data_IF_684635545946
#
_entry.id   IF_684635545946
#
_cell.length_a   1.000
_cell.length_b   1.000
_cell.length_c   1.000
_cell.angle_alpha   90.00
_cell.angle_beta   90.00
_cell.angle_gamma   90.00
#
_symmetry.space_group_name_H-M   'P 1'
#
loop_
_entity.id
_entity.type
_entity.pdbx_description
1 polymer ?
#
# COMPACT_ATOMS: atom_id res chain seq x y z
N UNK A 1 18.19 29.66 -16.63
CA UNK A 1 18.12 29.50 -15.58
C UNK A 1 17.22 28.08 -15.56
N UNK A 2 17.63 27.16 -15.65
CA UNK A 2 17.06 25.71 -15.58
C UNK A 2 16.54 25.11 -14.16
N UNK A 3 15.67 25.53 -13.41
CA UNK A 3 14.96 24.69 -12.32
C UNK A 3 14.67 23.70 -13.06
N UNK A 4 15.64 22.64 -13.18
CA UNK A 4 15.06 21.26 -13.47
C UNK A 4 13.92 21.18 -12.32
N UNK A 5 13.02 21.01 -12.20
CA UNK A 5 11.97 20.00 -11.34
C UNK A 5 12.75 18.60 -10.78
N UNK A 6 13.61 18.84 -9.80
CA UNK A 6 14.02 17.57 -9.18
C UNK A 6 12.85 16.52 -9.02
N UNK A 7 12.61 16.26 -9.88
CA UNK A 7 11.90 14.65 -9.76
C UNK A 7 12.32 13.96 -8.24
N UNK A 8 11.81 14.24 -7.08
CA UNK A 8 11.78 13.36 -5.85
C UNK A 8 11.95 11.93 -6.69
N UNK A 9 13.06 11.49 -6.47
CA UNK A 9 13.71 10.27 -6.70
C UNK A 9 12.79 9.47 -5.64
N UNK A 10 12.51 8.38 -6.26
CA UNK A 10 11.54 7.40 -5.46
C UNK A 10 12.77 6.56 -4.82
N UNK A 11 12.95 6.37 -3.13
CA UNK A 11 14.20 6.07 -2.70
C UNK A 11 14.34 4.51 -2.78
N UNK A 12 13.42 3.88 -3.46
CA UNK A 12 13.30 2.37 -3.92
C UNK A 12 13.35 2.18 -5.20
N UNK A 13 14.04 2.94 -5.99
CA UNK A 13 14.08 2.67 -7.49
C UNK A 13 15.78 2.16 -7.90
N UNK A 14 16.45 2.41 -7.01
CA UNK A 14 17.80 1.87 -6.82
C UNK A 14 17.98 0.19 -6.20
N UNK A 15 16.33 -0.34 -5.65
CA UNK A 15 16.76 -1.16 -5.21
C UNK A 15 16.25 -2.29 -5.88
N UNK A 16 16.79 -3.71 -5.44
CA UNK A 16 16.60 -5.16 -5.94
C UNK A 16 15.31 -5.36 -5.81
N UNK A 17 14.86 -5.97 -6.32
CA UNK A 17 13.45 -6.98 -6.31
C UNK A 17 13.71 -7.86 -4.99
N UNK A 18 15.03 -8.66 -4.38
CA UNK A 18 15.17 -9.26 -3.42
C UNK A 18 14.98 -8.20 -1.71
N UNK A 19 15.91 -6.88 -2.09
CA UNK A 19 16.25 -5.87 -1.03
C UNK A 19 14.50 -5.42 -1.04
N UNK A 20 13.54 -5.11 -2.22
CA UNK A 20 12.37 -4.93 -1.54
C UNK A 20 11.69 -5.63 -0.85
N UNK A 21 11.39 -6.45 -1.08
CA UNK A 21 10.97 -8.34 0.06
C UNK A 21 11.70 -7.76 1.23
N UNK A 22 12.80 -7.96 1.02
CA UNK A 22 13.44 -8.23 2.46
C UNK A 22 13.34 -6.71 3.53
N UNK A 23 13.01 -5.82 2.95
CA UNK A 23 12.36 -4.76 3.35
C UNK A 23 10.88 -4.14 3.87
N UNK A 24 9.87 -5.40 3.30
CA UNK A 24 8.52 -5.51 3.92
C UNK A 24 8.25 -5.47 5.03
N UNK A 25 7.69 -4.59 5.77
CA UNK A 25 6.73 -4.50 7.22
C UNK A 25 8.13 -3.91 7.95
N UNK A 26 9.39 -3.45 7.63
CA UNK A 26 10.09 -2.56 7.65
C UNK A 26 10.45 -0.98 7.09
N UNK A 27 9.77 -0.88 5.76
CA UNK A 27 9.78 0.71 5.83
C UNK A 27 9.19 1.42 6.49
N UNK A 28 9.76 2.68 6.97
CA UNK A 28 9.28 3.65 7.79
C UNK A 28 7.68 4.19 7.18
N UNK A 29 6.47 4.54 7.86
CA UNK A 29 5.58 4.85 7.56
C UNK A 29 5.17 5.74 6.37
N UNK A 30 6.04 6.63 6.77
CA UNK A 30 5.70 8.18 5.74
C UNK A 30 6.38 7.32 4.08
N UNK A 31 7.29 7.03 4.15
CA UNK A 31 7.66 6.04 2.89
C UNK A 31 6.69 5.01 2.56
N UNK A 32 6.01 4.16 2.97
CA UNK A 32 5.09 3.26 2.26
C UNK A 32 4.63 3.65 1.69
N UNK A 33 3.69 4.72 0.96
CA UNK A 33 3.31 4.86 -0.22
C UNK A 33 4.20 4.47 -1.31
N UNK A 34 5.47 5.36 -1.13
CA UNK A 34 6.30 5.25 -2.50
C UNK A 34 7.19 3.98 -2.38
N UNK A 35 7.11 3.11 -1.94
CA UNK A 35 7.38 1.61 -1.61
C UNK A 35 6.52 0.70 -2.63
N UNK A 36 5.18 1.18 -2.06
CA UNK A 36 4.01 0.13 -2.91
C UNK A 36 3.96 0.75 -3.97
N UNK A 37 4.19 2.19 -4.39
CA UNK A 37 4.27 2.52 -5.87
C UNK A 37 5.31 1.93 -6.77
N UNK A 38 6.60 1.72 -6.45
CA UNK A 38 7.48 0.52 -6.46
C UNK A 38 7.55 -0.27 -7.25
N UNK A 39 6.47 -1.31 -6.07
CA UNK A 39 6.41 -2.90 -5.88
C UNK A 39 5.22 -2.83 -7.20
N UNK A 40 4.46 -1.91 -7.25
CA UNK A 40 3.34 -2.14 -8.64
C UNK A 40 4.05 -1.65 -9.41
N UNK A 41 5.02 -0.68 -10.12
CA UNK A 41 5.59 -0.43 -10.80
C UNK A 41 6.65 -1.83 -11.44
N UNK A 42 7.05 -3.00 -10.66
CA UNK A 42 8.30 -3.56 -10.60
C UNK A 42 6.99 -5.20 -11.19
N UNK A 43 5.82 -5.07 -10.72
CA UNK A 43 4.44 -6.42 -10.83
C UNK A 43 3.69 -6.12 -12.03
N UNK A 44 4.08 -4.97 -12.58
CA UNK A 44 3.38 -4.64 -14.13
C UNK A 44 4.11 -5.09 -15.27
N UNK A 45 5.44 -5.49 -15.05
CA UNK A 45 6.14 -6.52 -15.58
C UNK A 45 6.61 -7.65 -15.90
N UNK A 46 5.82 -8.35 -14.44
CA UNK A 46 5.59 -10.00 -14.51
C UNK A 46 4.65 -10.38 -14.81
N UNK A 47 5.00 -11.50 -15.08
CA UNK A 47 3.77 -12.37 -15.14
C UNK A 47 2.57 -12.75 -14.66
N UNK A 48 0.96 -13.12 -14.07
CA UNK A 48 0.58 -13.52 -13.15
C UNK A 48 0.71 -14.64 -12.48
N UNK A 49 1.64 -15.29 -12.48
CA UNK A 49 2.15 -16.48 -12.09
C UNK A 49 3.60 -16.13 -11.09
N UNK A 50 4.46 -14.84 -11.40
CA UNK A 50 5.44 -14.33 -10.35
C UNK A 50 5.31 -13.19 -10.28
N UNK A 51 3.71 -12.43 -10.63
CA UNK A 51 3.64 -11.60 -9.84
C UNK A 51 2.73 -12.28 -8.37
N UNK A 52 2.25 -13.37 -8.66
CA UNK A 52 1.68 -14.07 -7.30
C UNK A 52 2.74 -14.63 -6.16
N UNK A 53 3.75 -14.63 -6.64
CA UNK A 53 4.86 -15.32 -6.19
C UNK A 53 5.65 -14.09 -5.80
N UNK A 54 5.87 -12.80 -5.95
CA UNK A 54 6.29 -12.09 -5.36
C UNK A 54 5.61 -11.59 -4.50
N UNK A 55 4.35 -11.38 -4.41
CA UNK A 55 3.46 -10.57 -3.27
C UNK A 55 3.65 -11.87 -2.59
N UNK A 56 3.26 -12.96 -2.61
CA UNK A 56 3.55 -13.89 -1.71
C UNK A 56 4.64 -13.80 -0.76
N UNK A 57 6.27 -13.70 -1.03
CA UNK A 57 7.13 -13.33 -0.78
C UNK A 57 7.45 -11.72 0.20
N UNK A 58 6.20 -11.05 -0.49
CA UNK A 58 6.79 -9.79 0.14
C UNK A 58 5.48 -9.60 1.53
N UNK A 59 4.63 -10.34 1.59
CA UNK A 59 4.14 -10.63 2.49
C UNK A 59 5.07 -11.57 3.33
N UNK A 60 5.01 -12.62 3.10
CA UNK A 60 5.64 -13.80 4.22
C UNK A 60 6.82 -12.54 5.00
N UNK A 61 7.59 -11.84 3.90
CA UNK A 61 8.86 -10.78 4.60
C UNK A 61 8.24 -9.78 5.47
N UNK A 62 7.03 -9.14 5.45
CA UNK A 62 6.27 -8.30 6.71
C UNK A 62 5.98 -9.15 7.63
N UNK A 63 5.28 -10.05 7.81
CA UNK A 63 4.90 -10.86 8.59
C UNK A 63 6.03 -11.24 9.33
N UNK A 64 7.07 -11.72 9.11
CA UNK A 64 8.23 -12.09 9.23
C UNK A 64 8.79 -10.87 10.14
N UNK A 65 8.79 -9.52 9.76
CA UNK A 65 9.22 -8.50 9.83
C UNK A 65 8.31 -7.88 11.55
N UNK A 66 7.12 -8.42 11.38
CA UNK A 66 6.81 -7.36 12.19
C UNK A 66 6.11 -8.78 13.12
N UNK A 67 6.50 -9.97 13.04
CA UNK A 67 6.59 -10.90 14.27
C UNK A 67 6.43 -10.71 15.51
N UNK A 68 7.40 -9.75 15.98
CA UNK A 68 7.76 -9.60 17.31
C UNK A 68 7.53 -7.83 17.61
N UNK A 69 6.59 -7.59 17.04
CA UNK A 69 5.46 -5.85 17.43
C UNK A 69 4.68 -6.22 18.48
N UNK A 70 4.72 -5.70 19.36
CA UNK A 70 3.09 -5.41 20.20
C UNK A 70 2.35 -5.28 19.88
N UNK A 71 0.95 -5.64 19.76
CA UNK A 71 -0.47 -5.40 19.57
C UNK A 71 -0.69 -3.92 18.83
N UNK A 72 0.12 -3.33 20.22
CA UNK A 72 0.06 -1.80 20.26
C UNK A 72 1.42 -0.91 19.48
N UNK A 73 2.51 -1.58 19.74
CA UNK A 73 2.98 -0.73 18.39
C UNK A 73 2.63 -0.98 16.82
N UNK A 74 2.40 -2.13 16.38
CA UNK A 74 1.93 -2.52 15.30
C UNK A 74 0.75 -1.46 14.67
N UNK A 75 -0.58 -1.46 15.84
CA UNK A 75 -1.36 -1.08 16.20
C UNK A 75 -0.75 1.03 15.17
N UNK A 76 -0.17 1.70 16.37
CA UNK A 76 0.56 2.97 16.14
C UNK A 76 0.91 2.86 14.82
N UNK A 77 1.91 1.62 13.99
CA UNK A 77 2.24 1.97 13.07
C UNK A 77 1.38 1.92 11.77
N UNK A 78 0.31 0.93 11.65
CA UNK A 78 -0.57 0.54 10.47
C UNK A 78 -1.48 2.17 10.53
N UNK A 79 -1.83 3.04 11.45
CA UNK A 79 -2.02 4.10 12.03
C UNK A 79 -1.40 5.27 10.94
N UNK A 80 0.02 5.39 11.40
CA UNK A 80 0.97 6.06 10.60
C UNK A 80 0.92 6.10 9.11
N UNK A 81 0.72 4.33 8.87
CA UNK A 81 0.69 4.51 7.28
C UNK A 81 -0.53 4.58 6.41
N UNK A 82 -1.69 4.46 7.09
CA UNK A 82 -2.88 4.70 6.84
C UNK A 82 -2.96 6.73 6.78
N UNK A 83 -2.44 6.92 7.88
CA UNK A 83 -2.08 8.83 7.44
C UNK A 83 -1.20 9.11 6.11
N UNK A 84 -0.06 8.32 6.36
CA UNK A 84 1.19 8.80 5.26
C UNK A 84 0.17 8.06 3.97
N UNK A 85 -0.72 7.19 3.60
CA UNK A 85 -0.95 7.02 2.41
C UNK A 85 -2.39 7.84 1.97
N UNK A 86 -2.91 8.27 3.00
CA UNK A 86 -3.83 9.64 2.74
C UNK A 86 -3.77 10.61 2.49
N UNK A 87 -2.76 10.97 2.92
CA UNK A 87 -1.70 12.23 2.68
C UNK A 87 -1.00 12.20 1.09
N UNK A 88 -0.23 11.24 1.05
CA UNK A 88 0.22 10.92 -0.39
C UNK A 88 -1.17 10.61 -1.54
N UNK A 89 -2.27 10.47 -1.02
CA UNK A 89 -3.26 10.11 -2.26
C UNK A 89 -4.06 11.75 -2.19
N UNK A 90 -4.35 12.40 -0.98
CA UNK A 90 -4.43 13.86 -1.46
C UNK A 90 -4.09 14.64 -2.54
N UNK A 91 -2.62 14.15 -2.62
CA UNK A 91 -1.84 15.13 -3.75
C UNK A 91 -2.14 14.61 -4.94
N UNK A 92 -2.38 14.24 -5.39
CA UNK A 92 -2.58 13.18 -6.58
C UNK A 92 -4.07 13.26 -7.56
N UNK A 93 -3.90 13.48 -8.52
CA UNK A 93 -4.74 13.77 -9.88
C UNK A 93 -5.92 12.19 -9.84
N UNK A 94 -6.64 12.18 -10.18
CA UNK A 94 -7.40 10.19 -10.64
C UNK A 94 -6.38 9.33 -11.60
N UNK A 95 -5.82 10.77 -12.51
CA UNK A 95 -4.84 9.83 -13.04
C UNK A 95 -3.35 9.40 -12.46
N UNK A 96 -3.22 10.48 -12.17
CA UNK A 96 -1.36 9.81 -11.04
C UNK A 96 -2.34 9.01 -9.98
N UNK A 97 -3.80 8.79 -9.50
CA UNK A 97 -3.78 7.51 -8.44
C UNK A 97 -4.19 6.04 -8.91
N UNK A 98 -4.55 6.28 -10.85
CA UNK A 98 -4.56 4.95 -10.72
C UNK A 98 -3.64 4.55 -12.04
N UNK A 99 -2.44 5.72 -11.70
CA UNK A 99 -1.20 4.99 -12.67
C UNK A 99 0.25 5.01 -10.88
N UNK A 100 -0.74 4.81 -10.08
CA UNK A 100 0.43 4.76 -9.21
C UNK A 100 -0.15 3.31 -8.16
N UNK A 101 -1.12 2.82 -8.55
CA UNK A 101 -1.10 1.28 -7.85
C UNK A 101 -1.68 1.42 -6.43
N UNK A 102 -1.89 2.71 -6.00
CA UNK A 102 -2.47 3.14 -4.45
C UNK A 102 -4.13 2.64 -4.30
N UNK A 103 -4.37 1.93 -5.58
CA UNK A 103 -5.46 1.67 -5.63
C UNK A 103 -5.97 0.43 -4.72
N UNK A 104 -5.21 -0.69 -5.10
CA UNK A 104 -5.52 -1.87 -4.60
C UNK A 104 -5.39 -1.86 -2.86
N UNK A 105 -5.30 -1.02 -2.14
CA UNK A 105 -5.30 -1.03 -0.79
C UNK A 105 -6.58 -0.65 -0.17
N UNK A 106 -7.45 -0.47 -0.68
CA UNK A 106 -9.12 0.01 -0.41
C UNK A 106 -9.34 -0.91 -0.09
N UNK A 107 -8.95 -2.17 0.45
CA UNK A 107 -9.95 -3.74 0.45
C UNK A 107 -10.12 -4.07 -0.89
N UNK A 108 -10.98 -5.35 -0.58
CA UNK A 108 -11.51 -5.98 -1.69
C UNK A 108 -13.11 -4.73 -2.56
N UNK A 109 -13.15 -4.05 -1.54
CA UNK A 109 -14.14 -2.98 -2.22
C UNK A 109 -13.60 -1.52 -2.78
N UNK A 110 -13.59 -1.86 -4.20
CA UNK A 110 -13.07 -0.69 -4.96
C UNK A 110 -13.56 0.85 -4.75
N UNK A 111 -13.52 1.72 -5.56
CA UNK A 111 -13.83 3.01 -5.76
C UNK A 111 -15.67 3.11 -6.40
N UNK A 112 -15.90 2.47 -5.43
CA UNK A 112 -17.32 2.27 -5.58
C UNK A 112 -18.27 1.66 -4.32
N UNK A 113 -17.38 1.09 -2.88
CA UNK A 113 -18.22 0.96 -2.28
C UNK A 113 -18.92 1.71 -1.42
N UNK A 114 -20.11 2.00 -0.70
CA UNK A 114 -20.88 2.64 -0.03
C UNK A 114 -20.29 2.16 1.32
N UNK A 115 -19.12 1.92 1.95
CA UNK A 115 -18.62 1.56 3.27
C UNK A 115 -18.28 2.79 3.57
N UNK A 116 -19.42 3.49 4.64
CA UNK A 116 -19.11 5.04 4.90
C UNK A 116 -18.66 4.58 6.10
N UNK A 117 -17.05 4.71 6.14
CA UNK A 117 -16.78 5.21 7.87
C UNK A 117 -16.95 6.62 8.04
N UNK A 118 -18.05 7.11 8.27
CA UNK A 118 -18.73 8.20 9.23
C UNK A 118 -18.80 6.99 10.56
N UNK A 119 -18.69 8.16 11.76
CA UNK A 119 -19.18 7.15 13.25
C UNK A 119 -20.37 7.21 13.21
N UNK A 120 -20.95 6.06 13.19
CA UNK A 120 -22.24 5.16 13.55
C UNK A 120 -22.67 5.21 12.72
N UNK A 121 -23.24 3.35 12.39
CA UNK A 121 -24.12 3.22 11.33
C UNK A 121 -24.68 1.51 11.98
N UNK A 122 -25.78 1.08 12.12
CA UNK A 122 -25.94 -0.21 12.75
C UNK A 122 -25.51 -1.36 11.65
N UNK A 123 -24.81 -2.27 11.96
CA UNK A 123 -25.04 -3.59 11.57
C UNK A 123 -25.93 -4.15 11.46
N UNK A 124 -27.05 -3.90 10.29
CA UNK A 124 -28.74 -4.96 10.39
C UNK A 124 -27.52 -5.98 9.73
N UNK A 125 -28.25 -7.58 10.31
CA UNK A 125 -27.57 -8.86 9.55
C UNK A 125 -28.25 -9.02 8.18
N UNK A 126 -27.98 -10.17 7.35
CA UNK A 126 -28.18 -10.37 6.41
C UNK A 126 -29.37 -10.98 6.27
N UNK A 127 -29.99 -10.90 5.34
CA UNK A 127 -31.08 -11.47 4.73
C UNK A 127 -30.95 -13.44 4.60
N UNK A 128 -31.80 -14.20 4.93
CA UNK A 128 -31.75 -15.50 4.12
C UNK A 128 -32.12 -15.37 2.73
N UNK A 129 -31.07 -16.30 1.84
CA UNK A 129 -31.53 -16.64 1.08
C UNK A 129 -32.64 -18.02 0.55
N UNK A 130 -33.63 -16.86 -0.55
CA UNK A 130 -34.83 -18.42 -0.19
C UNK A 130 -34.09 -19.41 -0.96
#
# INVERSE_FOLDING_TARGET
MCTGLLAESNPFESKSDKELIDMAGKVVPNQVPDYKMELYKRTKKMKPEQRKKFYEKVMASADKNTANMTMEDFGKRMEAIHAAMKARIAKMTRAQFKASGLFWDRGPHGPGCPCDHGPHGDHKPPHPHD
#
